data_IF_002606335452
#
_entry.id   IF_002606335452
#
_cell.length_a   1.000
_cell.length_b   1.000
_cell.length_c   1.000
_cell.angle_alpha   90.00
_cell.angle_beta   90.00
_cell.angle_gamma   90.00
#
_symmetry.space_group_name_H-M   'P 1'
#
loop_
_entity.id
_entity.type
_entity.pdbx_description
1 polymer ?
#
# COMPACT_ATOMS: atom_id res chain seq x y z
N UNK A 1 -11.62 3.79 30.18
CA UNK A 1 -10.85 4.06 29.09
C UNK A 1 -11.66 4.67 28.56
N UNK A 2 -11.36 6.17 28.87
CA UNK A 2 -12.30 7.27 28.35
C UNK A 2 -11.70 7.66 26.79
N UNK A 3 -12.91 7.31 25.74
CA UNK A 3 -13.08 7.68 23.98
C UNK A 3 -12.89 9.04 24.48
N UNK A 4 -12.00 10.11 23.83
CA UNK A 4 -11.87 10.87 23.17
C UNK A 4 -13.55 11.52 22.43
N UNK A 5 -14.09 12.46 22.74
CA UNK A 5 -15.37 13.01 22.12
C UNK A 5 -14.54 13.24 20.82
N UNK A 6 -14.08 13.46 20.30
CA UNK A 6 -13.43 14.04 19.15
C UNK A 6 -12.97 12.64 18.16
N UNK A 7 -12.31 11.79 19.00
CA UNK A 7 -12.44 10.19 18.05
C UNK A 7 -13.77 9.68 17.31
N UNK A 8 -14.62 9.96 18.86
CA UNK A 8 -16.11 9.24 18.54
C UNK A 8 -17.12 10.25 17.15
N UNK A 9 -16.60 11.69 17.22
CA UNK A 9 -17.00 12.23 16.17
C UNK A 9 -16.37 12.42 14.83
N UNK A 10 -14.93 12.06 14.79
CA UNK A 10 -14.33 11.83 13.70
C UNK A 10 -14.43 10.42 12.83
N UNK A 11 -15.11 9.54 13.75
CA UNK A 11 -15.51 7.95 13.55
C UNK A 11 -17.02 7.91 13.11
N UNK A 12 -17.85 8.96 13.39
CA UNK A 12 -18.96 9.15 12.66
C UNK A 12 -18.90 9.55 11.30
N UNK A 13 -18.08 11.30 11.18
CA UNK A 13 -17.52 11.41 9.91
C UNK A 13 -17.05 10.47 8.52
N UNK A 14 -16.06 9.70 9.05
CA UNK A 14 -15.94 8.37 8.23
C UNK A 14 -17.03 7.70 8.16
N UNK A 15 -17.90 7.66 8.62
CA UNK A 15 -19.09 6.60 8.44
C UNK A 15 -20.35 7.07 7.25
N UNK A 16 -19.79 8.73 7.27
CA UNK A 16 -20.55 9.55 6.14
C UNK A 16 -20.03 9.06 4.74
N UNK A 17 -18.85 9.03 4.69
CA UNK A 17 -18.04 9.20 3.48
C UNK A 17 -18.01 8.05 2.77
N UNK A 18 -18.89 7.45 1.82
CA UNK A 18 -19.26 6.08 1.08
C UNK A 18 -18.40 6.55 0.29
N UNK A 19 -17.73 7.86 -0.49
CA UNK A 19 -16.92 8.07 -1.59
C UNK A 19 -15.82 8.64 -1.31
N UNK A 20 -14.79 8.42 -1.82
CA UNK A 20 -13.90 9.17 -1.76
C UNK A 20 -12.95 9.39 -3.27
N UNK A 21 -12.99 10.94 -3.64
CA UNK A 21 -12.77 11.07 -4.83
C UNK A 21 -11.47 11.96 -5.12
N UNK A 22 -10.30 12.27 -4.07
CA UNK A 22 -9.22 13.16 -4.28
C UNK A 22 -9.74 14.25 -4.35
N UNK A 23 -10.45 15.13 -4.58
CA UNK A 23 -10.10 16.39 -4.92
C UNK A 23 -10.25 17.74 -3.84
N UNK A 24 -10.22 17.15 -2.74
CA UNK A 24 -9.52 17.87 -1.34
C UNK A 24 -8.72 17.10 -0.56
N UNK A 25 -8.22 17.60 0.64
CA UNK A 25 -7.26 16.98 1.25
C UNK A 25 -8.06 16.09 1.98
N UNK A 26 -9.16 16.60 2.47
CA UNK A 26 -10.14 16.03 3.48
C UNK A 26 -10.57 14.33 2.69
N UNK A 27 -10.66 14.75 1.21
CA UNK A 27 -10.86 13.82 0.12
C UNK A 27 -10.15 12.76 -0.22
N UNK A 28 -8.56 12.45 0.19
CA UNK A 28 -7.64 12.28 0.14
C UNK A 28 -7.82 10.55 0.63
N UNK A 29 -7.82 9.43 -0.69
CA UNK A 29 -7.85 8.16 0.20
C UNK A 29 -6.44 7.72 1.48
N UNK A 30 -5.47 8.08 1.12
CA UNK A 30 -4.11 8.28 1.86
C UNK A 30 -5.70 8.79 3.69
N UNK A 31 -5.65 9.39 3.81
CA UNK A 31 -6.58 10.14 5.16
C UNK A 31 -7.61 9.10 5.75
N UNK A 32 -8.41 8.76 4.39
CA UNK A 32 -9.33 7.25 5.09
C UNK A 32 -8.39 6.09 5.63
N UNK A 33 -7.52 5.97 4.33
CA UNK A 33 -6.37 4.48 4.95
C UNK A 33 -6.10 4.23 6.56
N UNK A 34 -5.24 5.88 6.39
CA UNK A 34 -4.74 6.07 7.73
C UNK A 34 -5.35 5.60 8.93
N UNK A 35 -6.51 6.64 8.77
CA UNK A 35 -7.59 6.04 10.14
C UNK A 35 -8.13 4.66 9.97
N UNK A 36 -8.53 4.34 9.12
CA UNK A 36 -8.75 3.01 8.69
C UNK A 36 -7.55 1.82 9.46
N UNK A 37 -6.18 1.93 9.19
CA UNK A 37 -5.23 1.45 9.63
C UNK A 37 -5.04 1.51 11.09
N UNK A 38 -5.36 2.35 11.55
CA UNK A 38 -5.11 2.52 13.20
C UNK A 38 -6.11 1.85 14.31
N UNK A 39 -7.40 1.59 13.32
CA UNK A 39 -8.16 0.68 14.23
C UNK A 39 -8.10 -0.54 13.79
N UNK A 40 -7.50 -1.27 12.45
CA UNK A 40 -7.17 -2.38 12.10
C UNK A 40 -6.88 -3.55 13.03
N UNK A 41 -7.98 -4.63 12.76
CA UNK A 41 -6.92 -5.80 14.02
C UNK A 41 -5.88 -7.01 12.31
N UNK A 42 -6.49 -6.68 11.13
CA UNK A 42 -5.92 -7.25 9.86
C UNK A 42 -5.63 -6.36 9.02
N UNK A 43 -5.01 -6.16 7.86
CA UNK A 43 -5.10 -5.34 6.80
C UNK A 43 -4.32 -6.06 5.94
N UNK A 44 -5.58 -6.45 4.37
CA UNK A 44 -5.20 -6.93 3.44
C UNK A 44 -5.30 -5.82 2.44
N UNK A 45 -4.45 -5.46 1.19
CA UNK A 45 -4.52 -4.86 0.38
C UNK A 45 -4.29 -5.46 -0.92
N UNK A 46 -4.78 -5.32 -1.66
CA UNK A 46 -4.72 -5.69 -3.37
C UNK A 46 -4.75 -4.57 -4.63
N UNK A 47 -3.99 -4.43 -5.09
CA UNK A 47 -3.70 -3.23 -6.31
C UNK A 47 -2.65 -4.00 -7.30
N UNK A 48 -3.02 -3.42 -8.45
CA UNK A 48 -2.33 -3.99 -9.78
C UNK A 48 -1.05 -3.46 -10.04
N UNK A 49 -0.34 -2.47 -8.98
CA UNK A 49 1.17 -2.41 -9.20
C UNK A 49 1.31 -1.20 -7.41
N UNK A 50 2.31 -0.96 -7.58
CA UNK A 50 3.06 -0.57 -6.47
C UNK A 50 4.35 0.32 -6.87
N UNK A 51 4.23 1.75 -6.68
CA UNK A 51 4.83 2.83 -6.81
C UNK A 51 6.04 2.87 -5.43
N UNK A 52 7.28 3.39 -5.17
CA UNK A 52 7.73 3.80 -4.49
C UNK A 52 7.42 5.06 -3.47
N UNK A 53 7.04 6.00 -4.60
CA UNK A 53 6.35 6.93 -3.90
C UNK A 53 4.74 7.09 -2.54
N UNK A 54 4.02 6.12 -3.12
CA UNK A 54 3.04 5.51 -2.60
C UNK A 54 2.93 4.50 -1.16
N UNK A 55 4.03 3.63 -1.64
CA UNK A 55 4.63 2.63 -0.03
C UNK A 55 5.22 3.58 1.25
N UNK A 56 5.88 4.79 0.25
CA UNK A 56 6.36 5.65 1.60
C UNK A 56 5.39 6.62 2.02
N UNK A 57 4.12 6.38 1.84
CA UNK A 57 3.23 7.16 2.31
C UNK A 57 2.40 6.75 3.51
N UNK A 58 2.31 5.40 3.30
CA UNK A 58 1.59 4.45 3.97
C UNK A 58 2.59 3.76 4.75
N UNK A 59 3.64 3.72 4.56
CA UNK A 59 4.92 2.93 5.63
C UNK A 59 4.53 3.39 7.05
N UNK A 60 4.47 4.32 7.35
CA UNK A 60 4.35 4.75 8.82
C UNK A 60 3.42 4.36 9.59
N UNK A 61 1.95 4.48 9.06
CA UNK A 61 1.45 3.64 9.82
C UNK A 61 1.49 2.17 9.44
N UNK A 62 1.23 1.53 8.22
CA UNK A 62 1.86 0.09 8.13
C UNK A 62 2.96 -0.02 9.60
N UNK A 63 4.15 0.28 9.90
CA UNK A 63 4.88 0.30 10.95
C UNK A 63 4.20 0.33 11.67
N UNK A 64 3.41 1.23 12.58
CA UNK A 64 2.49 1.54 13.52
C UNK A 64 1.95 0.45 13.80
N UNK A 65 0.84 -0.25 13.06
CA UNK A 65 0.24 -1.68 12.96
C UNK A 65 0.98 -2.28 12.94
N UNK A 66 2.48 -3.23 12.00
CA UNK A 66 2.82 -4.25 13.06
C UNK A 66 3.41 -4.18 13.96
N UNK A 67 3.76 -2.46 14.95
CA UNK A 67 4.27 -3.08 16.37
C UNK A 67 3.07 -3.32 17.33
N UNK A 68 1.73 -2.74 16.82
CA UNK A 68 0.25 -3.43 17.17
C UNK A 68 0.69 -5.20 17.41
N UNK A 69 1.23 -5.42 16.62
CA UNK A 69 0.75 -7.17 16.42
C UNK A 69 0.07 -7.57 14.81
N UNK A 70 -0.38 -6.38 14.21
CA UNK A 70 -1.64 -6.03 13.07
C UNK A 70 -1.05 -7.07 12.10
N UNK A 71 -1.74 -8.43 11.54
CA UNK A 71 -1.26 -9.26 10.80
C UNK A 71 -1.38 -8.25 9.01
N UNK A 72 -0.89 -8.21 8.16
CA UNK A 72 -0.49 -7.35 7.22
C UNK A 72 -0.31 -8.40 5.86
N UNK A 73 -1.14 -8.53 5.10
CA UNK A 73 -1.03 -8.80 3.61
C UNK A 73 -1.15 -8.41 2.27
N UNK A 74 0.03 -8.57 1.43
CA UNK A 74 -0.17 -7.55 0.33
C UNK A 74 -0.34 -8.07 -1.07
N UNK A 75 -1.33 -8.29 -1.67
CA UNK A 75 -0.94 -8.69 -3.20
C UNK A 75 -1.09 -7.96 -4.09
N UNK A 76 -0.21 -7.87 -5.07
CA UNK A 76 0.39 -6.78 -6.12
C UNK A 76 0.41 -7.55 -7.41
N UNK A 77 0.16 -7.46 -8.94
CA UNK A 77 0.63 -7.58 -10.19
C UNK A 77 2.26 -7.03 -10.37
N UNK A 78 2.21 -7.52 -11.73
CA UNK A 78 3.13 -6.47 -12.48
C UNK A 78 2.46 -5.90 -13.84
N UNK A 79 1.25 -5.52 -13.66
CA UNK A 79 0.37 -4.67 -14.68
C UNK A 79 1.46 -4.05 -15.61
N UNK A 80 1.35 -3.83 -16.59
CA UNK A 80 1.78 -3.07 -17.58
C UNK A 80 3.65 -2.48 -17.33
N UNK A 81 4.01 -3.53 -16.23
CA UNK A 81 5.21 -3.14 -15.57
C UNK A 81 5.64 -2.40 -15.01
N UNK A 82 4.24 -1.84 -14.25
CA UNK A 82 4.49 -0.21 -13.48
C UNK A 82 5.39 -0.67 -12.44
N UNK A 83 5.07 -1.86 -11.04
CA UNK A 83 5.27 -2.21 -10.26
C UNK A 83 6.57 -1.76 -9.78
N UNK A 84 7.48 -1.12 -8.89
CA UNK A 84 8.76 -0.62 -8.82
C UNK A 84 9.50 -1.69 -7.78
N UNK A 85 10.72 -2.29 -8.50
CA UNK A 85 11.34 -3.06 -6.96
C UNK A 85 11.78 -2.09 -6.05
N UNK A 86 11.79 -1.09 -6.36
CA UNK A 86 12.35 -0.61 -5.09
C UNK A 86 10.78 -0.28 -3.84
N UNK A 87 9.60 -0.32 -4.52
CA UNK A 87 8.59 -0.60 -3.66
C UNK A 87 8.58 -1.37 -2.75
N UNK A 88 8.98 -2.70 -3.10
CA UNK A 88 9.39 -3.73 -2.90
C UNK A 88 10.40 -4.18 -1.95
N UNK A 89 11.41 -3.82 -1.91
CA UNK A 89 12.45 -3.38 -1.11
C UNK A 89 11.92 -2.63 -0.35
N UNK A 90 11.33 -1.97 -0.34
CA UNK A 90 11.37 -0.59 0.85
C UNK A 90 10.23 -1.71 1.81
N UNK A 91 8.89 -1.96 1.33
CA UNK A 91 8.12 -3.04 2.17
C UNK A 91 9.02 -4.12 2.80
N UNK A 92 10.13 -4.91 2.33
CA UNK A 92 10.93 -5.70 3.26
C UNK A 92 11.76 -5.50 3.98
N UNK A 93 12.50 -4.31 3.53
CA UNK A 93 13.22 -3.87 4.54
C UNK A 93 12.99 -3.07 5.65
N UNK A 94 11.74 -2.24 5.80
CA UNK A 94 11.07 -1.62 6.80
C UNK A 94 10.15 -2.13 7.67
N UNK A 95 9.57 -3.58 6.84
CA UNK A 95 8.50 -4.26 7.72
C UNK A 95 9.40 -5.93 7.91
N UNK A 96 10.12 -6.36 6.94
CA UNK A 96 10.78 -7.68 7.12
C UNK A 96 9.80 -8.69 6.85
N UNK A 97 9.74 -9.75 7.56
CA UNK A 97 9.06 -11.15 7.80
C UNK A 97 7.72 -10.88 8.13
N UNK A 98 7.14 -10.05 8.67
CA UNK A 98 5.99 -10.20 8.97
C UNK A 98 4.91 -9.65 8.74
N UNK A 99 5.32 -9.46 7.19
CA UNK A 99 4.53 -9.11 5.74
C UNK A 99 4.55 -10.38 5.07
N UNK A 100 2.89 -10.23 4.64
CA UNK A 100 2.93 -11.46 3.55
C UNK A 100 2.75 -11.01 1.86
N UNK A 101 3.78 -10.74 1.58
CA UNK A 101 4.24 -10.02 0.26
C UNK A 101 3.79 -10.99 -0.74
N UNK A 102 2.92 -10.83 -1.81
CA UNK A 102 2.91 -11.70 -3.16
C UNK A 102 2.47 -10.84 -4.46
N UNK A 103 3.00 -12.01 -5.29
CA UNK A 103 2.79 -11.57 -6.54
C UNK A 103 1.74 -12.12 -7.22
N UNK A 104 0.92 -11.50 -8.16
CA UNK A 104 -0.47 -12.64 -8.79
C UNK A 104 0.19 -13.32 -10.09
N UNK A 105 0.10 -14.33 -10.08
CA UNK A 105 0.64 -15.15 -11.09
C UNK A 105 0.51 -15.91 -12.13
N UNK A 106 -1.09 -15.22 -12.35
CA UNK A 106 -1.39 -16.01 -13.70
C UNK A 106 -1.39 -15.18 -14.56
N UNK A 107 -0.49 -15.35 -15.85
CA UNK A 107 -0.40 -14.43 -16.83
C UNK A 107 -1.07 -14.12 -18.24
N UNK A 108 -2.10 -15.27 -17.80
CA UNK A 108 -3.00 -15.13 -18.81
C UNK A 108 -4.07 -14.20 -18.94
N UNK A 109 -3.98 -13.77 -17.46
CA UNK A 109 -4.91 -12.82 -17.14
C UNK A 109 -4.70 -11.55 -17.00
N UNK A 110 -5.50 -10.37 -17.31
CA UNK A 110 -5.58 -8.99 -16.49
C UNK A 110 -5.52 -9.08 -14.91
N UNK A 111 -4.63 -8.36 -14.27
CA UNK A 111 -4.79 -8.05 -13.10
C UNK A 111 -4.54 -6.88 -12.43
N UNK A 112 -6.05 -6.29 -12.55
CA UNK A 112 -6.44 -5.09 -12.54
C UNK A 112 -7.54 -4.12 -10.79
N UNK A 113 -7.30 -5.22 -10.01
CA UNK A 113 -8.33 -5.21 -8.87
C UNK A 113 -6.82 -3.72 -7.81
N UNK A 114 -8.03 -2.81 -7.09
CA UNK A 114 -7.10 -1.96 -6.33
C UNK A 114 -8.48 -1.72 -5.08
N UNK A 115 -8.08 -2.39 -3.89
CA UNK A 115 -9.03 -2.69 -2.91
C UNK A 115 -8.01 -2.84 -1.88
N UNK A 116 -8.67 -1.76 -0.39
CA UNK A 116 -8.03 -1.30 0.84
C UNK A 116 -8.55 -2.51 1.99
N UNK A 117 -8.42 -3.53 2.30
CA UNK A 117 -9.33 -4.37 3.54
C UNK A 117 -9.20 -3.98 5.01
N UNK A 118 -9.61 -3.35 5.69
CA UNK A 118 -9.23 -3.44 7.09
C UNK A 118 -10.29 -3.58 8.14
N UNK A 119 -10.07 -5.00 9.00
CA UNK A 119 -10.85 -6.16 9.54
C UNK A 119 -10.50 -5.16 10.92
N UNK A 120 -11.88 -5.37 11.33
CA UNK A 120 -11.82 -4.66 12.91
C UNK A 120 -12.95 -5.36 13.69
N UNK A 121 -13.21 -5.68 14.99
CA UNK A 121 -13.89 -6.34 15.93
C UNK A 121 -15.34 -5.98 15.15
N UNK A 122 -15.59 -4.83 15.54
CA UNK A 122 -17.12 -4.34 14.90
C UNK A 122 -17.98 -3.97 13.76
N UNK A 123 -17.28 -3.54 12.97
CA UNK A 123 -16.92 -3.27 11.46
C UNK A 123 -15.88 -3.37 10.60
N UNK A 124 -16.10 -4.08 9.79
CA UNK A 124 -14.83 -3.90 8.68
C UNK A 124 -14.88 -3.29 7.70
N UNK A 125 -13.70 -2.60 6.95
CA UNK A 125 -14.24 -1.79 6.11
C UNK A 125 -13.82 -2.35 4.82
N UNK A 126 -13.60 -1.77 3.68
CA UNK A 126 -12.84 -1.86 1.96
C UNK A 126 -13.73 -0.46 1.30
N UNK A 127 -11.85 -0.27 1.02
CA UNK A 127 -12.14 1.01 0.20
C UNK A 127 -12.10 0.09 -1.67
N UNK A 128 -12.45 0.31 -2.06
CA UNK A 128 -12.59 -0.04 -3.90
C UNK A 128 -12.87 0.94 -4.67
N UNK A 129 -12.12 0.59 -6.07
CA UNK A 129 -12.07 1.98 -6.87
C UNK A 129 -11.12 2.01 -7.82
N UNK A 130 -10.19 2.91 -8.21
CA UNK A 130 -9.31 3.06 -9.37
C UNK A 130 -7.89 3.15 -8.84
N UNK A 131 -7.67 4.01 -7.02
CA UNK A 131 -6.65 3.97 -6.46
C UNK A 131 -5.80 2.99 -6.80
N UNK A 132 -4.75 3.08 -7.14
CA UNK A 132 -3.35 1.95 -7.14
C UNK A 132 -2.38 2.67 -5.70
N UNK A 133 -1.36 1.66 -4.86
CA UNK A 133 -0.63 2.45 -4.08
C UNK A 133 0.90 3.20 -5.05
N UNK A 134 0.02 4.69 -5.32
CA UNK A 134 0.82 5.94 -6.04
C UNK A 134 0.78 7.12 -5.53
N UNK A 135 1.74 8.27 -4.94
CA UNK A 135 1.55 9.61 -4.11
C UNK A 135 -0.12 10.33 -4.97
N UNK A 136 0.11 10.15 -6.00
CA UNK A 136 -1.04 10.78 -6.91
C UNK A 136 -2.42 9.83 -6.34
N UNK A 137 -2.30 8.75 -6.66
CA UNK A 137 -3.55 7.94 -6.70
C UNK A 137 -4.10 8.46 -4.77
N UNK A 138 -3.27 8.29 -4.30
CA UNK A 138 -3.33 8.40 -3.12
C UNK A 138 -3.90 9.67 -2.62
N UNK A 139 -3.49 10.43 -2.91
CA UNK A 139 -3.70 12.28 -2.14
C UNK A 139 -4.37 12.96 -3.66
N UNK A 140 -4.10 13.89 -4.37
CA UNK A 140 -4.21 14.93 -5.50
C UNK A 140 -4.86 14.09 -6.78
N UNK A 141 -4.75 13.07 -7.19
CA UNK A 141 -5.08 12.20 -8.23
C UNK A 141 -6.65 12.71 -8.10
N UNK A 142 -7.41 12.57 -9.23
CA UNK A 142 -9.06 12.41 -8.82
C UNK A 142 -9.03 10.99 -9.09
N UNK A 143 -9.82 10.38 -8.41
CA UNK A 143 -9.77 9.01 -8.26
C UNK A 143 -11.06 8.77 -7.64
N UNK A 144 -11.58 7.29 -7.88
CA UNK A 144 -13.18 7.33 -6.99
C UNK A 144 -12.67 5.85 -6.74
N UNK A 145 -13.23 6.34 -5.35
CA UNK A 145 -13.51 4.64 -4.22
C UNK A 145 -14.37 4.93 -3.30
N UNK A 146 -14.87 3.68 -3.35
CA UNK A 146 -16.03 3.73 -2.91
C UNK A 146 -15.36 2.80 -1.02
N UNK A 147 -16.41 3.39 0.03
CA UNK A 147 -16.21 2.46 1.37
C UNK A 147 -17.33 1.63 1.31
N UNK A 148 -17.35 0.31 1.21
CA UNK A 148 -18.13 -0.79 1.70
C UNK A 148 -17.81 -0.91 3.44
N UNK A 149 -18.88 -0.89 4.06
CA UNK A 149 -19.31 -1.73 5.44
C UNK A 149 -19.38 -3.44 5.70
N UNK A 150 -19.31 -3.58 6.00
CA UNK A 150 -19.24 -4.96 6.68
C UNK A 150 -20.56 -5.08 7.25
N UNK A 151 -21.14 -4.13 7.88
CA UNK A 151 -22.44 -3.80 8.52
C UNK A 151 -23.51 -3.26 7.70
N UNK A 152 -23.40 -2.55 6.96
CA UNK A 152 -23.92 -1.79 5.72
C UNK A 152 -24.44 -3.01 4.57
N UNK A 153 -23.32 -4.06 4.66
CA UNK A 153 -23.67 -4.46 3.16
C UNK A 153 -22.58 -5.82 3.45
N UNK A 154 -23.32 -6.88 4.66
CA UNK A 154 -22.22 -8.18 4.85
C UNK A 154 -21.75 -8.77 3.44
N UNK A 155 -22.96 -9.02 2.78
CA UNK A 155 -22.66 -10.08 1.50
C UNK A 155 -22.12 -9.12 0.26
N UNK A 156 -22.19 -8.43 -0.06
CA UNK A 156 -20.93 -7.57 -0.93
C UNK A 156 -19.45 -7.67 -0.22
N UNK A 157 -19.16 -7.52 0.80
CA UNK A 157 -18.00 -7.18 2.10
C UNK A 157 -17.38 -8.97 1.84
N UNK A 158 -18.50 -9.75 2.49
CA UNK A 158 -17.54 -11.16 2.18
C UNK A 158 -17.50 -11.90 0.92
N UNK A 159 -18.34 -11.27 0.01
CA UNK A 159 -18.17 -12.00 -1.66
C UNK A 159 -16.62 -11.25 -2.20
N UNK A 160 -16.41 -9.59 -1.41
CA UNK A 160 -14.57 -9.35 -2.43
C UNK A 160 -14.09 -9.75 -1.43
N UNK A 161 -14.27 -10.27 0.08
CA UNK A 161 -13.04 -10.56 0.53
C UNK A 161 -12.86 -12.23 0.23
N UNK A 162 -13.98 -12.94 -0.35
CA UNK A 162 -13.52 -14.88 -0.82
C UNK A 162 -12.70 -14.17 -1.51
N UNK A 163 -13.07 -13.17 -2.83
CA UNK A 163 -12.19 -13.16 -3.83
C UNK A 163 -10.71 -12.86 -3.59
N UNK A 164 -10.50 -11.81 -2.34
CA UNK A 164 -9.42 -11.93 -2.31
C UNK A 164 -8.73 -13.13 -1.74
N UNK A 165 -9.28 -13.74 -1.04
CA UNK A 165 -8.45 -14.99 -0.16
C UNK A 165 -8.18 -16.24 -1.73
N UNK A 166 -8.97 -16.25 -2.41
CA UNK A 166 -8.82 -17.36 -3.50
C UNK A 166 -7.35 -16.43 -4.62
N UNK A 167 -7.67 -15.33 -4.54
CA UNK A 167 -6.60 -14.30 -5.51
C UNK A 167 -5.19 -14.66 -4.72
N UNK A 168 -4.95 -14.52 -3.73
CA UNK A 168 -3.85 -14.43 -2.65
C UNK A 168 -3.29 -15.95 -2.36
N UNK A 169 -4.12 -16.78 -2.34
CA UNK A 169 -3.97 -18.36 -1.88
C UNK A 169 -3.29 -19.07 -3.22
N UNK A 170 -4.49 -19.28 -3.63
CA UNK A 170 -4.52 -20.14 -5.11
C UNK A 170 -4.56 -19.66 -6.35
N UNK A 171 -4.08 -17.85 -6.25
CA UNK A 171 -3.41 -17.42 -8.05
C UNK A 171 -1.99 -16.81 -7.56
N UNK A 172 -1.34 -16.50 -6.39
CA UNK A 172 -0.09 -15.82 -6.33
C UNK A 172 0.87 -16.69 -5.71
N UNK A 173 1.94 -16.31 -5.88
CA UNK A 173 3.10 -16.74 -5.38
C UNK A 173 3.95 -15.43 -4.50
N UNK A 174 4.45 -16.04 -3.76
CA UNK A 174 5.45 -14.65 -2.22
C UNK A 174 6.26 -14.50 -2.49
N UNK A 175 6.62 -13.34 -2.53
CA UNK A 175 7.92 -12.64 -3.63
C UNK A 175 8.93 -12.46 -1.90
N UNK A 176 9.78 -13.97 -1.98
CA UNK A 176 10.71 -14.20 -1.49
C UNK A 176 12.33 -13.24 -2.03
N UNK A 177 13.26 -13.28 -1.57
CA UNK A 177 14.41 -12.70 -2.30
C UNK A 177 14.63 -12.99 -3.19
N UNK A 178 14.65 -14.50 -3.26
CA UNK A 178 15.11 -14.68 -5.43
C UNK A 178 13.94 -14.71 -5.82
N UNK A 179 12.85 -13.82 -5.61
CA UNK A 179 11.88 -13.46 -6.13
C UNK A 179 11.61 -12.27 -7.01
N UNK A 180 11.89 -11.79 -5.55
CA UNK A 180 12.38 -9.66 -5.92
C UNK A 180 13.87 -9.86 -6.77
N UNK A 181 14.83 -10.35 -6.16
CA UNK A 181 16.61 -10.11 -7.11
C UNK A 181 15.87 -10.34 -8.64
N UNK A 182 15.21 -11.49 -8.90
CA UNK A 182 14.74 -11.89 -10.05
C UNK A 182 14.12 -10.66 -10.81
N UNK A 183 12.96 -10.71 -10.48
CA UNK A 183 12.22 -9.34 -10.64
C UNK A 183 12.59 -7.97 -10.91
N UNK A 184 13.78 -7.38 -10.04
CA UNK A 184 14.54 -6.62 -9.82
C UNK A 184 15.67 -6.81 -11.21
N UNK A 185 16.19 -7.51 -11.07
CA UNK A 185 17.03 -7.83 -12.60
C UNK A 185 16.30 -7.95 -14.02
N UNK A 186 15.43 -8.36 -13.87
CA UNK A 186 14.77 -8.21 -15.37
C UNK A 186 13.42 -6.85 -15.82
N UNK A 187 13.35 -6.00 -14.30
CA UNK A 187 12.86 -4.93 -14.59
C UNK A 187 12.89 -4.07 -15.49
N UNK A 188 12.22 -3.07 -16.06
CA UNK A 188 12.32 -2.19 -16.98
C UNK A 188 11.61 -1.26 -17.43
N UNK A 189 11.56 -0.02 -16.83
CA UNK A 189 11.02 0.88 -16.56
C UNK A 189 10.40 1.39 -17.61
N UNK A 190 8.49 1.01 -17.73
CA UNK A 190 7.94 1.30 -19.05
C UNK A 190 8.00 2.87 -19.44
N UNK A 191 7.65 3.33 -20.50
CA UNK A 191 7.01 4.50 -21.09
C UNK A 191 6.08 5.08 -19.87
N UNK A 192 4.77 4.50 -20.22
CA UNK A 192 3.71 4.87 -18.96
C UNK A 192 4.17 5.44 -17.75
N UNK A 193 5.09 4.91 -17.36
CA UNK A 193 5.67 4.92 -16.37
C UNK A 193 6.44 6.46 -15.76
N UNK A 194 6.72 6.76 -16.81
CA UNK A 194 7.09 8.20 -17.29
C UNK A 194 6.11 9.55 -17.19
N UNK A 195 5.15 9.44 -17.44
CA UNK A 195 3.69 10.22 -17.40
C UNK A 195 3.38 9.99 -16.30
N UNK A 196 3.18 8.84 -15.30
CA UNK A 196 2.86 8.87 -13.51
C UNK A 196 3.80 9.48 -12.86
N UNK A 197 5.02 9.45 -13.12
CA UNK A 197 6.17 9.92 -12.72
C UNK A 197 5.98 11.83 -12.47
N UNK A 198 5.89 12.17 -13.85
CA UNK A 198 5.47 13.53 -13.88
C UNK A 198 4.05 13.96 -13.18
N UNK A 199 3.12 13.33 -12.61
CA UNK A 199 1.69 13.62 -11.94
C UNK A 199 2.51 13.64 -10.25
N UNK A 200 3.40 12.49 -10.11
CA UNK A 200 4.25 12.60 -8.66
C UNK A 200 4.81 13.80 -8.43
N UNK A 201 5.69 14.22 -9.53
CA UNK A 201 6.83 15.57 -9.19
C UNK A 201 5.35 16.67 -9.07
N UNK A 202 4.24 17.24 -9.69
CA UNK A 202 3.79 17.92 -9.38
C UNK A 202 3.51 17.97 -8.29
N UNK A 203 2.91 17.08 -7.55
CA UNK A 203 2.39 16.82 -6.36
C UNK A 203 3.22 17.47 -4.91
N UNK A 204 4.86 17.28 -5.55
CA UNK A 204 5.82 17.03 -4.72
C UNK A 204 6.19 19.18 -4.52
N UNK A 205 6.00 19.44 -6.11
CA UNK A 205 6.32 20.72 -5.71
C UNK A 205 5.34 21.81 -5.19
N UNK A 206 4.26 21.62 -5.39
CA UNK A 206 3.11 21.83 -4.10
C UNK A 206 3.42 22.04 -2.75
N UNK A 207 4.12 21.18 -2.14
CA UNK A 207 4.54 21.06 -0.82
C UNK A 207 5.99 21.62 0.10
N UNK A 208 6.64 21.66 -1.30
CA UNK A 208 8.37 22.66 -0.80
C UNK A 208 8.08 24.19 -0.39
N UNK A 209 7.18 24.42 -0.46
CA UNK A 209 7.17 25.73 0.03
C UNK A 209 6.93 26.18 2.03
N UNK A 210 7.78 25.00 2.54
CA UNK A 210 7.43 24.90 3.69
C UNK A 210 8.19 24.32 4.81
N UNK A 211 9.36 22.99 4.01
CA UNK A 211 9.58 21.76 5.23
C UNK A 211 11.45 21.92 4.54
N UNK A 212 12.08 21.65 5.71
CA UNK A 212 13.42 20.96 5.59
C UNK A 212 13.17 19.46 5.02
N UNK A 213 13.87 19.51 3.98
CA UNK A 213 13.66 18.38 3.19
C UNK A 213 14.60 16.99 4.22
N UNK A 214 14.07 16.02 5.09
CA UNK A 214 14.76 14.71 5.61
C UNK A 214 15.34 14.20 4.10
N UNK A 215 16.53 14.14 4.07
CA UNK A 215 17.19 12.77 2.89
C UNK A 215 16.28 11.33 2.98
N UNK A 216 15.99 11.40 1.90
CA UNK A 216 15.12 9.66 1.83
C UNK A 216 16.03 9.04 0.45
N UNK A 217 16.31 7.92 0.58
CA UNK A 217 17.30 7.13 0.31
C UNK A 217 15.79 6.53 -1.23
N UNK A 218 16.47 6.60 -2.16
CA UNK A 218 15.70 6.58 -3.07
C UNK A 218 16.06 4.89 -4.50
N UNK A 219 15.41 4.50 -5.35
CA UNK A 219 15.80 3.70 -6.21
C UNK A 219 16.82 2.80 -5.63
N UNK A 220 17.94 2.43 -6.49
CA UNK A 220 19.05 1.85 -6.24
C UNK A 220 19.41 2.09 -4.95
N UNK A 221 19.66 3.14 -4.07
CA UNK A 221 19.49 3.25 -2.92
C UNK A 221 18.73 2.39 -2.03
N UNK A 222 18.37 2.47 -2.23
CA UNK A 222 17.12 1.93 -1.16
C UNK A 222 17.09 0.27 -1.37
N UNK A 223 17.73 -0.35 -2.61
CA UNK A 223 18.30 -2.11 -2.71
C UNK A 223 19.51 -1.93 -2.23
N UNK A 224 20.35 -1.31 -2.44
CA UNK A 224 21.59 -1.30 -1.68
C UNK A 224 21.45 -0.88 -0.21
N UNK A 225 20.76 -0.18 0.87
CA UNK A 225 20.80 -0.57 2.01
C UNK A 225 20.20 -1.36 2.61
N UNK A 226 18.80 -2.24 1.44
CA UNK A 226 18.77 -4.01 1.73
C UNK A 226 19.43 -4.78 1.79
N UNK A 227 20.16 -4.65 0.82
CA UNK A 227 21.22 -6.21 1.17
C UNK A 227 22.55 -5.79 2.19
N UNK A 228 22.92 -4.26 2.37
CA UNK A 228 23.62 -4.36 3.15
C UNK A 228 23.23 -4.40 4.37
N UNK A 229 21.75 -4.41 4.69
CA UNK A 229 21.46 -4.23 6.35
C UNK A 229 20.49 -5.94 6.20
N UNK A 230 20.33 -6.48 5.17
CA UNK A 230 20.70 -8.01 5.00
C UNK A 230 21.77 -8.55 5.64
N UNK A 231 23.28 -8.13 4.81
CA UNK A 231 24.31 -8.75 5.08
C UNK A 231 25.03 -8.53 6.35
N UNK A 232 24.28 -7.55 7.12
CA UNK A 232 24.74 -7.59 8.29
C UNK A 232 23.75 -8.55 9.27
N UNK A 233 22.39 -8.43 8.97
CA UNK A 233 21.87 -9.54 9.89
C UNK A 233 22.42 -11.08 9.70
N UNK A 234 23.17 -11.58 8.79
CA UNK A 234 23.82 -12.80 8.22
C UNK A 234 24.90 -12.87 9.00
N UNK A 235 25.77 -11.78 9.70
CA UNK A 235 26.94 -11.79 10.49
C UNK A 235 27.81 -11.15 10.00
N UNK A 236 27.63 -10.32 8.78
CA UNK A 236 29.00 -9.84 8.23
C UNK A 236 29.40 -8.39 8.74
N UNK A 237 30.63 -8.09 9.49
CA UNK A 237 30.91 -6.60 10.09
C UNK A 237 31.71 -5.80 9.19
N UNK A 238 31.69 -6.07 7.92
CA UNK A 238 31.82 -4.78 6.79
C UNK A 238 31.47 -5.24 5.72
N UNK A 239 30.83 -4.50 5.26
CA UNK A 239 30.09 -4.16 3.64
C UNK A 239 30.93 -4.26 2.87
N UNK A 240 31.38 -5.21 2.07
CA UNK A 240 31.96 -5.17 1.07
C UNK A 240 32.13 -3.69 -0.11
#
# INVERSE_FOLDING_TARGET
MNIDVNELEVMEDIASLAVVTGEKKEKYLLWQLEISMAHAKRIDLIVSFLMESGVKMLLPQLKQAQKRGVPIRILTGNYLGITQPSALYLLRSELGDQIDLRFYADSHRSFHPKAYFFHADKESRVFIGSSNISRSALTSGIEWNYCLSSVVDKQAFDQFYASFEDLFYNKSVEITDTVLKKYAKSWVRPAVAKDLARYEKQSEEEKQSGLKQEYQPRGVQIEALYELEKSRKEGAEKGR
#
